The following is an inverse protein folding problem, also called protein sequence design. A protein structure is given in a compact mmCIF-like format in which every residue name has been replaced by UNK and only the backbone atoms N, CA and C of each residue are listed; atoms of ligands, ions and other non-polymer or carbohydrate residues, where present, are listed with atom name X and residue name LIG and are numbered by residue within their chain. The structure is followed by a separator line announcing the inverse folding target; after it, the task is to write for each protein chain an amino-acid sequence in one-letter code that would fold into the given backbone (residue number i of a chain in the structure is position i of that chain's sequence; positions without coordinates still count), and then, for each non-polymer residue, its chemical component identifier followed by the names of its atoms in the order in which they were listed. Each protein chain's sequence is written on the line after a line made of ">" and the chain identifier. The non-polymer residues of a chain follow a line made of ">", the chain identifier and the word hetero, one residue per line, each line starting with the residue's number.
data_IF_105878369859
#
_entry.id   IF_105878369859
#
_cell.length_a   1.000
_cell.length_b   1.000
_cell.length_c   1.000
_cell.angle_alpha   90.00
_cell.angle_beta   90.00
_cell.angle_gamma   90.00
#
_symmetry.space_group_name_H-M   'P 1'
#
loop_
_entity.id
_entity.type
_entity.pdbx_description
1 polymer ?
#
# COMPACT_ATOMS: atom_id res chain seq x y z
N UNK A 1 -12.37 7.36 -17.41
CA UNK A 1 -13.01 8.84 -17.49
C UNK A 1 -14.13 8.41 -16.76
N UNK A 2 -15.50 7.75 -17.61
CA UNK A 2 -16.72 7.57 -16.58
C UNK A 2 -16.65 7.44 -15.00
N UNK A 3 -15.86 6.91 -14.21
CA UNK A 3 -15.52 6.65 -12.77
C UNK A 3 -15.45 7.37 -12.02
N UNK A 4 -14.07 8.71 -12.98
CA UNK A 4 -14.26 9.90 -12.23
C UNK A 4 -15.56 11.04 -12.19
N UNK A 5 -16.01 10.93 -13.26
CA UNK A 5 -17.50 11.65 -13.51
C UNK A 5 -18.48 11.35 -12.58
N UNK A 6 -18.52 10.10 -12.09
CA UNK A 6 -19.44 9.47 -11.04
C UNK A 6 -18.99 9.98 -9.60
N UNK A 7 -17.88 9.88 -9.50
CA UNK A 7 -17.14 10.32 -8.21
C UNK A 7 -17.48 12.08 -7.66
N UNK A 8 -16.99 12.64 -8.62
CA UNK A 8 -16.87 14.06 -9.19
C UNK A 8 -18.73 14.42 -8.70
N UNK A 9 -19.44 14.06 -9.67
CA UNK A 9 -20.80 14.45 -9.47
C UNK A 9 -21.45 13.74 -7.91
N UNK A 10 -21.01 12.60 -7.35
CA UNK A 10 -21.46 12.17 -6.11
C UNK A 10 -21.15 13.27 -5.10
N UNK A 11 -20.11 13.90 -5.15
CA UNK A 11 -19.12 14.35 -4.19
C UNK A 11 -20.19 16.38 -4.16
N UNK A 12 -20.41 16.67 -5.60
CA UNK A 12 -21.05 17.81 -5.41
C UNK A 12 -21.93 17.72 -4.77
N UNK A 13 -22.95 16.06 -4.91
CA UNK A 13 -24.37 16.00 -4.61
C UNK A 13 -24.53 16.65 -3.00
N UNK A 14 -23.72 15.69 -2.78
CA UNK A 14 -23.83 15.60 -1.45
C UNK A 14 -23.01 17.12 -0.48
N UNK A 15 -22.05 17.55 -1.15
CA UNK A 15 -21.40 18.76 -0.54
C UNK A 15 -22.53 20.03 -0.54
N UNK A 16 -23.57 19.53 -1.72
CA UNK A 16 -24.60 20.80 -1.88
C UNK A 16 -25.93 20.45 -0.64
N UNK A 17 -25.27 19.16 -0.23
CA UNK A 17 -26.68 18.86 1.04
C UNK A 17 -25.91 19.29 2.40
N UNK A 18 -24.59 20.02 2.47
CA UNK A 18 -23.86 20.07 3.90
C UNK A 18 -23.45 18.46 3.76
N UNK A 19 -23.46 17.76 4.15
CA UNK A 19 -23.11 16.30 4.20
C UNK A 19 -21.79 15.68 3.86
N UNK A 20 -21.35 15.35 4.76
CA UNK A 20 -19.91 14.77 4.31
C UNK A 20 -20.03 13.18 4.07
N UNK A 21 -19.28 12.88 2.91
CA UNK A 21 -19.54 11.68 2.73
C UNK A 21 -17.98 10.54 2.68
N UNK A 22 -17.39 9.97 3.05
CA UNK A 22 -16.43 9.43 2.77
C UNK A 22 -16.40 8.23 1.62
N UNK A 23 -15.61 8.48 0.47
CA UNK A 23 -15.43 7.53 -0.52
C UNK A 23 -13.88 7.22 -0.71
N UNK A 24 -14.26 6.09 -1.38
CA UNK A 24 -12.69 5.51 -1.94
C UNK A 24 -12.99 5.12 -3.28
N UNK A 25 -12.23 5.68 -4.28
CA UNK A 25 -11.69 5.35 -5.71
C UNK A 25 -10.62 4.05 -5.57
N UNK A 26 -11.32 2.72 -6.03
CA UNK A 26 -10.33 1.50 -6.00
C UNK A 26 -9.23 1.78 -7.58
N UNK A 27 -8.37 1.59 -8.21
CA UNK A 27 -7.94 1.98 -9.00
C UNK A 27 -6.21 1.25 -9.41
N UNK A 28 -5.94 0.06 -10.22
CA UNK A 28 -4.32 -0.18 -10.49
C UNK A 28 -3.51 0.94 -10.99
N UNK A 29 -3.95 2.38 -11.24
CA UNK A 29 -3.19 3.33 -11.53
C UNK A 29 -3.48 4.62 -11.46
N UNK A 30 -2.97 5.62 -10.83
CA UNK A 30 -2.50 6.45 -10.62
C UNK A 30 -3.13 7.57 -11.19
N UNK A 31 -2.90 7.18 -12.54
CA UNK A 31 -2.85 7.88 -14.04
C UNK A 31 -4.36 8.38 -14.42
N UNK A 32 -5.06 6.79 -14.12
CA UNK A 32 -6.47 7.29 -14.68
C UNK A 32 -6.85 8.22 -13.51
N UNK A 33 -6.99 8.13 -12.56
CA UNK A 33 -7.87 9.37 -11.52
C UNK A 33 -7.52 10.93 -12.12
N UNK A 34 -8.63 11.46 -12.16
CA UNK A 34 -7.98 12.95 -11.83
C UNK A 34 -7.62 13.44 -10.58
N UNK A 35 -6.93 14.84 -11.40
CA UNK A 35 -6.22 15.22 -10.23
C UNK A 35 -6.88 15.67 -9.24
N UNK A 36 -8.21 16.10 -9.32
CA UNK A 36 -9.18 16.53 -8.68
C UNK A 36 -10.21 15.71 -7.72
N UNK A 37 -9.43 14.62 -7.80
CA UNK A 37 -9.72 13.03 -6.94
C UNK A 37 -8.85 12.63 -6.33
N UNK A 38 -7.46 12.51 -6.45
CA UNK A 38 -6.75 11.84 -5.63
C UNK A 38 -6.90 12.01 -4.02
N UNK A 39 -7.06 12.42 -3.23
CA UNK A 39 -7.93 12.22 -2.27
C UNK A 39 -8.93 11.14 -2.01
N UNK A 40 -9.33 10.84 -2.89
CA UNK A 40 -10.22 9.71 -2.96
C UNK A 40 -9.66 8.32 -3.13
N UNK A 41 -8.53 9.04 -4.33
CA UNK A 41 -7.86 7.61 -4.80
C UNK A 41 -7.21 6.63 -3.23
N UNK A 42 -7.66 5.32 -3.68
CA UNK A 42 -7.05 4.15 -2.52
C UNK A 42 -4.98 4.39 -2.43
N UNK A 43 -4.46 4.26 -3.52
CA UNK A 43 -2.83 4.48 -3.08
C UNK A 43 -3.13 6.06 -2.32
N UNK A 44 -3.29 6.95 -2.99
CA UNK A 44 -2.82 8.38 -2.28
C UNK A 44 -3.38 8.37 -0.65
N UNK A 45 -4.42 7.57 -0.58
CA UNK A 45 -4.92 7.84 0.81
C UNK A 45 -4.05 7.06 1.90
N UNK A 46 -3.52 5.55 1.00
CA UNK A 46 -2.71 4.93 2.17
C UNK A 46 -1.38 5.87 1.93
N UNK A 47 -1.09 6.14 1.34
CA UNK A 47 0.59 6.98 1.36
C UNK A 47 0.58 7.74 1.66
N UNK A 48 -0.61 9.00 2.11
CA UNK A 48 -0.93 9.89 2.94
C UNK A 48 -0.90 9.82 4.77
N UNK A 49 -1.57 8.39 4.48
CA UNK A 49 -1.58 7.81 6.10
C UNK A 49 -0.59 6.91 6.54
N UNK A 50 0.12 7.04 5.78
CA UNK A 50 1.77 6.12 6.40
C UNK A 50 2.49 7.33 6.55
N UNK A 51 2.60 8.43 5.34
CA UNK A 51 3.59 9.39 5.64
C UNK A 51 2.84 10.18 6.92
N UNK A 52 1.37 10.02 7.59
CA UNK A 52 1.37 10.77 8.70
C UNK A 52 1.35 9.65 10.08
N UNK A 53 1.36 8.91 9.84
CA UNK A 53 1.89 7.45 10.79
C UNK A 53 3.50 7.63 11.48
N UNK A 54 4.23 7.71 10.26
CA UNK A 54 5.58 8.03 10.44
C UNK A 54 6.22 9.06 11.16
N UNK A 55 5.40 10.18 10.48
CA UNK A 55 5.38 11.64 11.55
C UNK A 55 4.99 11.19 12.80
N UNK A 56 4.02 10.61 13.13
CA UNK A 56 3.22 10.77 14.73
C UNK A 56 4.29 9.36 15.58
N UNK A 57 4.61 8.78 14.68
CA UNK A 57 5.33 7.78 15.60
C UNK A 57 6.55 8.19 16.03
N UNK A 58 7.65 8.97 15.20
CA UNK A 58 8.79 10.09 16.25
C UNK A 58 8.25 10.68 17.45
N UNK A 59 7.06 10.91 17.15
CA UNK A 59 6.52 11.98 18.09
C UNK A 59 5.83 11.37 19.21
N UNK A 60 5.58 10.38 19.05
CA UNK A 60 4.97 8.98 20.17
C UNK A 60 6.25 8.78 20.73
N UNK A 61 7.54 8.20 20.47
CA UNK A 61 8.40 7.62 20.62
C UNK A 61 8.66 8.92 21.75
N UNK A 62 9.24 10.13 21.65
CA UNK A 62 9.43 11.02 21.87
C UNK A 62 8.53 11.18 23.46
N UNK A 63 7.32 10.96 23.55
CA UNK A 63 6.16 12.08 24.42
C UNK A 63 6.27 9.99 25.47
N UNK A 64 6.61 8.95 24.69
CA UNK A 64 6.62 7.63 25.86
C UNK A 64 7.94 8.10 26.60
N UNK A 65 9.14 8.23 26.17
CA UNK A 65 10.29 8.82 26.24
C UNK A 65 10.42 9.31 27.91
N UNK A 66 9.72 10.47 27.32
CA UNK A 66 9.55 11.61 28.27
C UNK A 66 8.73 10.97 29.73
N UNK A 67 7.60 10.20 29.78
CA UNK A 67 7.09 9.26 30.84
C UNK A 67 8.30 8.66 30.84
N UNK A 68 9.23 8.15 30.75
CA UNK A 68 10.77 7.09 31.06
C UNK A 68 11.36 7.72 32.21
N UNK A 69 11.33 8.90 31.62
CA UNK A 69 12.31 10.10 32.13
C UNK A 69 13.85 10.24 31.34
N UNK A 70 13.74 9.87 30.08
CA UNK A 70 14.78 9.79 29.19
C UNK A 70 14.95 11.40 28.62
N UNK A 71 15.76 11.82 28.20
CA UNK A 71 16.15 12.97 27.94
C UNK A 71 15.78 12.91 26.13
N UNK A 72 15.16 14.08 25.91
CA UNK A 72 14.58 13.73 24.43
C UNK A 72 15.88 14.40 23.49
N UNK A 73 16.86 14.65 23.78
CA UNK A 73 18.61 14.46 22.91
C UNK A 73 18.98 12.99 22.95
N UNK A 74 19.05 12.06 23.79
CA UNK A 74 19.09 11.08 23.99
C UNK A 74 18.32 10.43 23.12
N UNK A 75 16.51 10.51 22.81
CA UNK A 75 16.19 9.60 22.19
C UNK A 75 16.14 10.01 20.95
N UNK A 76 16.62 11.36 20.12
CA UNK A 76 16.42 11.78 19.12
C UNK A 76 17.50 11.14 18.36
N UNK A 77 18.87 11.37 19.23
CA UNK A 77 20.19 10.48 18.72
C UNK A 77 20.36 9.06 18.57
N UNK A 78 19.51 8.39 19.47
CA UNK A 78 19.44 6.59 19.52
C UNK A 78 18.13 6.51 18.57
N UNK A 79 17.34 7.30 18.00
CA UNK A 79 16.60 7.25 16.18
C UNK A 79 17.28 7.44 15.48
N UNK A 80 18.05 8.55 15.56
CA UNK A 80 19.00 8.21 14.22
C UNK A 80 19.76 7.53 13.73
N UNK A 81 20.88 6.73 15.16
CA UNK A 81 21.50 6.05 14.92
C UNK A 81 20.57 4.48 14.45
N UNK A 82 20.21 4.20 14.87
CA UNK A 82 19.17 3.26 14.77
C UNK A 82 18.68 2.89 13.25
N UNK A 83 17.91 4.19 13.06
CA UNK A 83 17.19 3.93 11.63
C UNK A 83 18.42 4.67 10.54
N UNK A 84 18.66 5.58 10.81
CA UNK A 84 19.27 5.97 9.54
C UNK A 84 20.90 5.46 9.11
N UNK A 85 21.37 5.28 10.48
CA UNK A 85 22.37 3.97 10.09
C UNK A 85 22.64 2.79 10.29
N UNK A 86 22.28 1.79 11.64
CA UNK A 86 21.90 0.80 11.79
C UNK A 86 20.96 -0.04 10.78
N UNK A 87 19.99 0.15 10.66
CA UNK A 87 19.18 -0.34 9.82
C UNK A 87 19.33 0.15 7.95
N UNK A 88 20.47 1.11 7.95
CA UNK A 88 20.22 1.56 6.27
C UNK A 88 21.45 0.56 6.37
N UNK A 89 22.67 0.13 6.83
CA UNK A 89 23.41 -1.12 6.88
C UNK A 89 22.92 -2.41 6.80
N UNK A 90 22.05 -2.61 7.54
CA UNK A 90 21.44 -4.22 7.41
C UNK A 90 20.31 -4.43 6.27
N UNK A 91 19.90 -3.34 5.86
CA UNK A 91 18.89 -3.44 4.22
C UNK A 91 20.12 -3.50 3.28
N UNK A 92 20.86 -2.52 3.24
CA UNK A 92 21.78 -2.55 2.24
C UNK A 92 22.51 -3.96 1.99
N UNK A 93 23.08 -4.93 3.46
CA UNK A 93 23.69 -5.68 3.26
C UNK A 93 22.29 -7.03 2.81
N UNK A 94 21.47 -6.90 3.27
CA UNK A 94 20.24 -8.02 2.59
C UNK A 94 20.32 -8.11 1.04
N UNK A 95 20.44 -6.75 0.46
CA UNK A 95 20.35 -6.59 -1.06
C UNK A 95 21.47 -7.19 -1.25
N UNK A 96 22.97 -7.10 -1.10
CA UNK A 96 24.10 -7.93 -1.53
C UNK A 96 23.31 -9.41 -2.08
N UNK A 97 24.10 -9.12 -3.69
CA UNK A 97 24.07 -10.35 -4.10
C UNK A 97 25.22 -11.19 -5.24
N UNK A 98 25.55 -12.30 -5.84
CA UNK A 98 26.69 -12.42 -6.25
C UNK A 98 26.21 -12.17 -7.93
N UNK A 99 24.85 -12.41 -8.10
CA UNK A 99 24.08 -11.81 -9.78
C UNK A 99 23.91 -10.35 -9.63
N UNK A 100 23.98 -9.67 -10.71
CA UNK A 100 23.53 -8.48 -11.25
C UNK A 100 21.57 -8.33 -11.54
N UNK A 101 21.47 -8.50 -10.52
CA UNK A 101 19.72 -8.59 -10.77
C UNK A 101 19.52 -6.95 -10.29
N UNK A 102 18.55 -6.74 -10.89
CA UNK A 102 17.84 -5.73 -10.96
C UNK A 102 16.56 -5.69 -8.88
N UNK A 103 17.99 -4.37 -8.63
CA UNK A 103 17.40 -4.10 -7.20
C UNK A 103 18.46 -4.47 -6.15
N UNK A 104 19.80 -5.24 -6.84
CA UNK A 104 20.77 -5.80 -5.65
C UNK A 104 22.03 -4.88 -5.54
N UNK A 105 22.93 -4.55 -4.83
CA UNK A 105 23.98 -3.93 -4.48
C UNK A 105 25.28 -4.91 -4.49
N UNK A 106 26.27 -4.74 -5.63
CA UNK A 106 27.55 -5.35 -5.53
C UNK A 106 28.16 -5.42 -4.24
N UNK A 107 29.28 -6.05 -4.08
CA UNK A 107 30.13 -6.27 -2.59
C UNK A 107 30.88 -5.38 -2.28
N UNK A 108 31.53 -4.48 -3.46
CA UNK A 108 32.02 -3.67 -3.68
C UNK A 108 31.38 -1.94 -2.87
N UNK A 109 30.28 -2.27 -3.87
CA UNK A 109 29.64 -1.15 -3.45
C UNK A 109 28.90 -0.96 -1.67
N UNK A 110 28.81 -2.10 -1.28
CA UNK A 110 28.40 -2.00 0.31
C UNK A 110 29.72 -2.09 1.06
N UNK A 111 31.05 -2.12 0.24
CA UNK A 111 32.01 -2.23 1.35
C UNK A 111 32.82 -0.57 1.49
N UNK A 112 32.39 -0.22 0.68
CA UNK A 112 32.28 1.30 0.38
C UNK A 112 31.26 2.12 1.12
N UNK A 113 30.52 1.82 1.19
CA UNK A 113 29.11 2.40 2.34
C UNK A 113 29.49 2.43 3.48
N UNK A 114 29.69 1.25 4.01
CA UNK A 114 29.85 0.61 5.20
C UNK A 114 30.90 1.11 5.46
N UNK A 115 32.31 1.16 5.25
CA UNK A 115 33.61 1.65 5.65
C UNK A 115 32.93 3.42 5.68
N UNK A 116 32.60 4.32 4.88
CA UNK A 116 32.08 5.28 5.13
C UNK A 116 31.01 5.79 6.32
N UNK A 117 30.51 4.78 6.51
CA UNK A 117 29.21 4.72 7.72
C UNK A 117 29.94 4.52 8.96
N UNK A 118 31.01 3.64 8.85
CA UNK A 118 31.79 3.47 10.27
C UNK A 118 32.78 4.75 10.55
N UNK A 119 33.51 5.12 9.21
CA UNK A 119 33.84 6.17 9.51
C UNK A 119 33.51 7.42 10.52
N UNK A 120 32.15 7.62 10.08
CA UNK A 120 31.28 8.83 10.21
C UNK A 120 30.80 8.51 11.54
N UNK A 121 31.06 7.01 12.18
CA UNK A 121 30.60 6.65 13.60
C UNK A 121 31.93 6.67 14.71
N UNK A 122 33.54 6.66 14.16
CA UNK A 122 34.58 6.98 14.60
C UNK A 122 34.96 8.20 15.32
N UNK A 123 34.40 8.95 14.43
CA UNK A 123 34.75 10.56 14.36
C UNK A 123 33.81 11.14 15.86
N UNK A 124 32.58 10.37 15.96
CA UNK A 124 31.58 11.11 16.86
C UNK A 124 32.26 10.05 17.96
N UNK A 125 32.21 8.38 18.16
CA UNK A 125 32.05 7.86 19.55
C UNK A 125 33.58 7.52 19.60
N UNK A 126 34.42 7.34 19.15
CA UNK A 126 35.99 6.75 19.49
C UNK A 126 36.23 5.25 19.46
N UNK A 127 34.95 4.96 18.94
CA UNK A 127 35.04 3.73 19.22
C UNK A 127 36.50 2.12 18.92
N UNK A 128 36.62 2.17 19.65
CA UNK A 128 37.68 1.01 19.69
C UNK A 128 37.03 -0.32 19.15
N UNK A 129 38.10 -0.59 17.74
CA UNK A 129 37.86 -1.95 16.93
C UNK A 129 38.48 -3.00 17.06
N UNK A 130 39.05 -3.02 18.09
CA UNK A 130 40.73 -3.84 18.18
C UNK A 130 39.97 -4.93 18.86
N UNK A 131 40.03 -6.07 18.50
CA UNK A 131 39.67 -7.11 18.15
C UNK A 131 38.07 -8.01 17.77
N UNK A 132 37.56 -6.97 16.86
CA UNK A 132 36.46 -7.25 16.43
C UNK A 132 36.64 -8.17 15.31
N UNK A 133 35.38 -8.70 14.68
CA UNK A 133 35.83 -9.60 13.04
C UNK A 133 36.32 -8.44 12.12
N UNK A 134 37.36 -8.70 11.54
CA UNK A 134 37.98 -7.55 10.57
C UNK A 134 36.83 -7.84 9.20
N UNK A 135 35.83 -8.70 9.00
CA UNK A 135 34.71 -8.44 8.35
C UNK A 135 33.92 -7.18 8.17
N UNK A 136 33.80 -6.17 7.80
CA UNK A 136 32.93 -4.81 7.88
C UNK A 136 31.65 -5.67 6.74
N UNK A 137 31.84 -6.82 6.18
CA UNK A 137 30.27 -7.43 5.45
C UNK A 137 29.64 -8.71 6.39
N UNK A 138 29.95 -8.60 7.46
CA UNK A 138 29.59 -9.88 8.76
C UNK A 138 28.42 -8.97 9.47
N UNK A 139 27.55 -9.88 9.89
CA UNK A 139 26.81 -9.22 10.56
C UNK A 139 26.82 -9.10 12.25
N UNK A 140 27.82 -10.10 12.41
CA UNK A 140 28.53 -10.05 14.10
C UNK A 140 29.24 -8.61 14.35
N UNK A 141 29.98 -7.88 13.26
CA UNK A 141 30.91 -6.87 13.32
C UNK A 141 29.69 -5.81 13.07
N UNK A 142 28.77 -5.80 12.40
CA UNK A 142 27.95 -4.34 12.78
C UNK A 142 27.15 -4.74 13.88
N UNK A 143 26.81 -5.69 14.47
CA UNK A 143 26.16 -6.03 15.94
C UNK A 143 27.29 -5.54 17.06
N UNK A 144 28.37 -5.96 16.78
CA UNK A 144 29.40 -5.21 17.99
C UNK A 144 29.58 -3.88 17.74
N UNK A 145 29.89 -3.17 16.57
CA UNK A 145 29.63 -1.78 16.48
C UNK A 145 28.50 -1.33 16.99
N UNK A 146 26.91 -1.32 16.78
CA UNK A 146 25.97 -1.42 17.32
C UNK A 146 26.41 -1.20 18.78
N UNK A 147 26.21 -2.35 19.42
CA UNK A 147 26.51 -2.34 20.76
C UNK A 147 27.74 -1.40 21.46
N UNK A 148 28.31 -1.07 21.17
CA UNK A 148 29.42 -0.07 21.27
C UNK A 148 28.75 1.38 21.29
N UNK A 149 28.66 1.71 20.18
CA UNK A 149 27.87 2.82 19.72
C UNK A 149 26.88 3.28 20.66
N UNK A 150 25.94 2.27 21.42
CA UNK A 150 24.48 2.13 22.02
C UNK A 150 24.98 2.30 23.98
N UNK A 151 26.33 2.01 23.46
CA UNK A 151 26.44 2.16 24.91
C UNK A 151 27.81 3.92 25.55
N UNK A 152 28.84 3.95 24.25
CA UNK A 152 28.68 5.63 24.26
C UNK A 152 27.52 6.29 24.55
N UNK A 153 26.80 6.16 24.18
CA UNK A 153 25.62 7.13 23.89
C UNK A 153 24.82 7.16 25.39
N UNK A 154 25.20 6.25 25.62
CA UNK A 154 23.99 5.76 26.62
C UNK A 154 25.22 6.42 27.85
N UNK A 155 26.33 6.56 28.08
CA UNK A 155 27.47 7.12 28.84
C UNK A 155 26.95 8.81 28.91
N UNK A 156 27.31 9.16 27.81
CA UNK A 156 27.42 10.16 27.00
C UNK A 156 26.42 11.14 28.06
N UNK A 157 25.00 10.62 27.52
CA UNK A 157 23.90 11.07 28.47
C UNK A 157 23.44 10.61 29.81
N UNK A 158 24.50 9.88 30.21
CA UNK A 158 24.22 9.39 31.82
C UNK A 158 22.86 8.86 32.06
N UNK A 159 22.45 8.20 31.05
CA UNK A 159 21.25 6.71 30.98
C UNK A 159 21.80 5.67 31.64
N UNK A 160 21.00 5.19 32.57
CA UNK A 160 21.09 4.08 33.28
C UNK A 160 20.95 2.45 32.38
N UNK A 161 21.37 1.26 32.41
CA UNK A 161 20.91 0.29 31.68
C UNK A 161 19.91 -0.42 31.73
N UNK A 162 19.25 -0.47 32.20
CA UNK A 162 17.87 -0.33 32.61
C UNK A 162 16.90 0.82 31.44
N UNK A 163 17.26 1.71 31.51
CA UNK A 163 16.41 3.07 30.83
C UNK A 163 17.19 2.88 29.41
N UNK A 164 18.10 2.60 29.41
CA UNK A 164 18.67 2.23 27.26
C UNK A 164 17.93 1.24 27.67
N UNK A 165 18.03 -0.19 27.84
CA UNK A 165 17.44 -1.19 27.21
C UNK A 165 15.49 -0.99 26.70
N UNK A 166 15.12 -0.05 27.76
CA UNK A 166 13.80 0.49 27.55
C UNK A 166 13.52 1.37 26.38
N UNK A 167 14.43 2.03 25.97
CA UNK A 167 14.58 2.57 25.14
C UNK A 167 14.59 2.51 23.62
N UNK A 168 15.84 1.46 23.53
CA UNK A 168 15.87 0.35 22.54
C UNK A 168 14.66 -0.68 22.42
N UNK A 169 14.09 -1.28 23.04
CA UNK A 169 12.44 -1.75 22.97
C UNK A 169 11.71 -0.69 22.58
N UNK A 170 11.80 0.10 22.99
CA UNK A 170 10.69 1.10 22.50
C UNK A 170 11.02 1.05 20.73
N UNK A 171 11.80 1.69 20.81
CA UNK A 171 12.37 2.17 19.25
C UNK A 171 12.36 0.71 18.35
N UNK A 172 12.24 -0.50 18.74
CA UNK A 172 12.26 -1.83 18.42
C UNK A 172 10.25 -1.72 17.92
N UNK A 173 10.17 -1.34 19.10
CA UNK A 173 8.56 -1.89 18.74
C UNK A 173 7.66 -0.59 17.99
N UNK A 174 8.50 0.76 17.90
CA UNK A 174 7.96 1.65 17.09
C UNK A 174 8.38 1.08 15.46
N UNK A 175 9.56 0.54 15.23
CA UNK A 175 9.79 -0.18 14.31
C UNK A 175 8.88 -1.12 13.49
N UNK A 176 8.75 -2.03 14.35
CA UNK A 176 7.81 -3.40 14.32
C UNK A 176 6.14 -2.79 13.84
N UNK A 177 6.17 -1.73 14.55
CA UNK A 177 4.70 -1.22 13.87
C UNK A 177 5.05 -0.75 12.20
N UNK A 178 5.83 -0.04 12.26
CA UNK A 178 6.10 0.36 10.51
C UNK A 178 6.20 -0.17 9.70
N UNK A 179 6.97 -1.28 10.16
CA UNK A 179 7.14 -2.78 9.09
C UNK A 179 5.49 -3.30 8.96
N UNK A 180 4.05 -3.31 9.71
CA UNK A 180 3.14 -3.31 10.21
C UNK A 180 2.34 -1.96 8.55
N UNK A 181 2.98 -1.16 8.64
CA UNK A 181 2.39 -0.18 8.17
C UNK A 181 2.92 -0.41 6.19
N UNK A 182 3.81 -0.48 6.68
CA UNK A 182 4.84 -0.54 5.10
C UNK A 182 4.08 -2.43 4.44
N UNK A 183 3.15 -3.05 4.96
CA UNK A 183 2.41 -3.91 4.54
C UNK A 183 2.15 -3.98 3.13
N UNK A 184 1.73 -5.11 2.36
CA UNK A 184 1.11 -4.37 0.84
C UNK A 184 -0.19 -3.68 0.94
N UNK A 185 -0.17 -3.15 0.24
CA UNK A 185 -0.99 -2.15 -0.03
C UNK A 185 -2.91 -2.99 0.23
N UNK A 186 -2.39 -4.05 -0.46
CA UNK A 186 -3.86 -4.97 -0.33
C UNK A 186 -4.50 -5.48 0.86
N UNK A 187 -3.88 -5.06 1.76
CA UNK A 187 -4.83 -5.33 3.57
C UNK A 187 -5.24 -3.66 3.69
N UNK A 188 -4.68 -2.41 3.49
CA UNK A 188 -5.09 -1.17 3.14
C UNK A 188 -6.70 -0.93 2.39
N UNK A 189 -6.40 -1.20 1.04
CA UNK A 189 -7.74 -1.46 0.32
C UNK A 189 -8.64 -1.75 0.73
N UNK A 190 -8.64 -3.36 1.92
CA UNK A 190 -9.70 -4.01 1.93
C UNK A 190 -10.17 -3.01 3.21
N UNK A 191 -9.21 -3.14 3.93
CA UNK A 191 -9.95 -2.24 5.18
C UNK A 191 -10.35 -0.57 4.42
N UNK A 192 -10.18 0.16 4.00
CA UNK A 192 -10.75 1.09 2.91
C UNK A 192 -12.49 1.03 2.43
N UNK A 193 -12.18 -0.10 1.76
CA UNK A 193 -13.21 -0.63 1.06
C UNK A 193 -14.62 -0.78 2.17
N UNK A 194 -14.31 -1.42 3.14
CA UNK A 194 -14.92 -2.08 4.73
C UNK A 194 -15.30 -0.49 5.30
N UNK A 195 -14.55 0.27 5.08
CA UNK A 195 -14.89 1.94 6.26
C UNK A 195 -15.21 2.62 5.61
N UNK A 196 -15.06 2.98 4.19
CA UNK A 196 -15.60 4.06 3.33
C UNK A 196 -17.46 3.92 2.95
N UNK A 197 -17.98 4.80 3.01
CA UNK A 197 -19.58 4.53 2.81
C UNK A 197 -19.95 4.55 1.40
N UNK A 198 -18.87 4.88 0.29
CA UNK A 198 -18.90 5.07 -0.89
C UNK A 198 -17.53 4.18 -1.45
N UNK A 199 -17.57 3.12 -2.32
CA UNK A 199 -16.59 2.49 -3.02
C UNK A 199 -16.74 2.59 -4.54
N UNK A 200 -16.21 2.85 -5.39
CA UNK A 200 -16.01 3.09 -6.42
C UNK A 200 -14.84 2.91 -7.20
N UNK A 201 -15.16 2.15 -8.10
CA UNK A 201 -14.40 1.42 -9.31
C UNK A 201 -14.75 0.49 -10.48
N UNK A 202 -14.15 0.26 -11.15
CA UNK A 202 -14.10 -0.27 -12.64
C UNK A 202 -14.91 -1.75 -12.12
N UNK A 203 -15.73 -2.68 -12.90
CA UNK A 203 -16.02 -3.80 -12.35
C UNK A 203 -14.75 -5.00 -12.31
N UNK A 204 -13.43 -4.60 -13.11
CA UNK A 204 -12.24 -5.81 -13.25
C UNK A 204 -11.25 -5.23 -12.35
N UNK A 205 -11.47 -3.78 -11.65
CA UNK A 205 -10.44 -2.89 -10.61
C UNK A 205 -10.98 -3.58 -9.44
N UNK A 206 -12.16 -3.18 -8.92
CA UNK A 206 -12.72 -3.95 -8.09
C UNK A 206 -12.64 -5.43 -7.85
N UNK A 207 -12.87 -5.98 -8.80
CA UNK A 207 -12.49 -7.78 -8.53
C UNK A 207 -11.25 -7.80 -8.24
N UNK A 208 -10.31 -7.32 -7.79
CA UNK A 208 -8.83 -7.51 -7.79
C UNK A 208 -8.80 -8.33 -6.13
N UNK A 209 -7.81 -9.57 -5.45
CA UNK A 209 -7.82 -9.64 -4.69
C UNK A 209 -7.38 -8.90 -3.69
N UNK A 210 -6.80 -7.60 -3.66
CA UNK A 210 -6.51 -6.48 -2.76
C UNK A 210 -7.64 -5.76 -2.16
N UNK A 211 -8.71 -6.38 -2.98
CA UNK A 211 -10.03 -5.59 -1.88
C UNK A 211 -10.94 -6.71 -1.82
N UNK A 212 -10.65 -7.91 -1.89
CA UNK A 212 -11.11 -8.75 -1.47
C UNK A 212 -12.80 -8.59 -1.19
N UNK A 213 -13.05 -8.07 -2.73
CA UNK A 213 -15.01 -7.14 -3.00
C UNK A 213 -15.92 -8.86 -2.83
N UNK A 214 -15.61 -10.03 -3.16
CA UNK A 214 -16.34 -11.16 -2.74
C UNK A 214 -16.52 -11.16 -1.18
N UNK A 215 -16.11 -10.91 -0.21
CA UNK A 215 -15.93 -11.41 0.98
C UNK A 215 -16.73 -9.87 1.41
N UNK A 216 -17.08 -8.74 0.35
CA UNK A 216 -18.01 -7.60 1.29
C UNK A 216 -19.26 -7.44 0.76
N UNK A 217 -20.40 -6.90 1.68
CA UNK A 217 -21.45 -6.66 1.22
C UNK A 217 -21.96 -5.31 1.52
N UNK A 218 -22.35 -4.61 0.00
CA UNK A 218 -23.11 -3.25 0.00
C UNK A 218 -24.66 -3.25 0.25
N UNK A 219 -25.08 -2.29 0.88
CA UNK A 219 -26.55 -2.04 0.82
C UNK A 219 -26.71 -1.95 -0.62
N UNK A 220 -26.42 -1.19 -2.06
CA UNK A 220 -26.64 -0.72 -3.18
C UNK A 220 -25.33 -1.04 -3.64
N UNK A 221 -25.29 -2.09 -5.10
CA UNK A 221 -24.53 -1.59 -5.77
C UNK A 221 -25.55 -1.09 -7.03
N UNK A 222 -24.71 -0.36 -8.36
CA UNK A 222 -24.88 0.48 -9.10
C UNK A 222 -23.85 0.72 -10.17
N UNK A 223 -24.35 0.03 -10.97
CA UNK A 223 -23.61 -0.09 -11.88
C UNK A 223 -24.07 0.68 -13.32
N UNK A 224 -22.99 1.64 -13.59
CA UNK A 224 -23.16 3.01 -14.53
C UNK A 224 -22.86 2.27 -15.82
N UNK A 225 -23.20 2.29 -16.92
CA UNK A 225 -23.06 2.25 -18.46
C UNK A 225 -23.32 0.49 -18.37
N UNK A 226 -24.05 -0.49 -17.97
CA UNK A 226 -24.06 -1.94 -17.69
C UNK A 226 -24.60 -2.49 -18.97
N UNK A 227 -25.07 -1.57 -19.97
CA UNK A 227 -25.42 -2.00 -21.28
C UNK A 227 -24.05 -2.35 -22.32
N UNK A 228 -22.68 -1.41 -21.64
CA UNK A 228 -21.63 -1.89 -22.48
C UNK A 228 -20.78 -3.03 -21.56
N UNK A 229 -21.60 -3.79 -20.62
CA UNK A 229 -20.65 -4.87 -19.81
C UNK A 229 -20.86 -5.86 -20.15
N UNK A 230 -19.92 -6.80 -20.08
CA UNK A 230 -19.95 -8.10 -19.94
C UNK A 230 -21.10 -9.00 -18.71
N UNK A 231 -21.27 -9.94 -19.37
CA UNK A 231 -21.80 -10.44 -18.45
C UNK A 231 -21.24 -10.94 -16.52
N UNK A 232 -20.19 -11.81 -17.08
CA UNK A 232 -19.19 -11.62 -16.49
C UNK A 232 -18.35 -10.54 -15.38
N UNK A 233 -18.45 -9.48 -16.09
CA UNK A 233 -17.98 -8.03 -15.33
C UNK A 233 -19.02 -7.68 -14.31
N UNK A 234 -20.34 -7.66 -14.60
CA UNK A 234 -21.61 -7.39 -14.09
C UNK A 234 -21.66 -8.49 -13.30
N UNK A 235 -21.78 -9.46 -12.94
CA UNK A 235 -21.90 -10.65 -11.98
C UNK A 235 -20.65 -10.67 -10.89
N UNK A 236 -19.34 -9.90 -11.43
CA UNK A 236 -18.32 -9.87 -9.99
C UNK A 236 -18.75 -8.10 -8.99
N UNK A 237 -19.29 -7.24 -9.74
CA UNK A 237 -19.79 -6.48 -8.67
C UNK A 237 -21.38 -6.75 -8.47
N UNK A 238 -22.15 -7.31 -8.90
CA UNK A 238 -24.04 -7.92 -8.62
C UNK A 238 -23.29 -8.72 -7.30
N UNK A 239 -22.96 -9.84 -7.14
CA UNK A 239 -22.89 -10.83 -6.04
C UNK A 239 -22.63 -9.63 -4.52
N UNK A 240 -22.07 -8.83 -4.76
CA UNK A 240 -21.98 -8.06 -3.50
C UNK A 240 -22.94 -6.71 -2.73
N UNK A 241 -23.96 -6.89 -3.86
CA UNK A 241 -24.81 -5.74 -3.42
C UNK A 241 -26.62 -6.65 -3.05
N UNK A 242 -26.65 -6.23 -1.79
CA UNK A 242 -27.99 -6.25 -1.59
C UNK A 242 -29.29 -5.97 -2.26
N UNK A 243 -28.74 -4.81 -2.96
CA UNK A 243 -30.12 -4.26 -4.20
C UNK A 243 -28.95 -3.68 -5.17
N UNK A 244 -29.42 -3.79 -6.37
CA UNK A 244 -28.70 -3.57 -7.89
C UNK A 244 -29.47 -3.01 -8.50
N UNK A 245 -28.72 -1.80 -8.90
CA UNK A 245 -29.27 -0.83 -9.85
C UNK A 245 -28.16 -0.78 -11.32
N UNK A 246 -29.45 -1.18 -12.50
CA UNK A 246 -28.50 -0.89 -13.39
C UNK A 246 -28.72 0.25 -14.47
N UNK A 247 -27.94 1.07 -14.39
CA UNK A 247 -27.99 2.20 -15.62
C UNK A 247 -27.24 1.94 -16.93
N UNK A 248 -28.01 2.42 -17.90
CA UNK A 248 -27.08 1.59 -19.24
C UNK A 248 -28.41 2.31 -20.37
N UNK A 249 -28.09 2.52 -21.91
CA UNK A 249 -28.62 2.69 -22.77
C UNK A 249 -28.38 1.76 -23.68
N UNK A 250 -29.35 0.77 -23.97
CA UNK A 250 -29.37 -0.54 -24.43
C UNK A 250 -29.11 -0.56 -26.04
N UNK A 251 -29.66 0.62 -26.47
CA UNK A 251 -29.46 1.46 -27.83
C UNK A 251 -28.11 2.01 -28.10
N UNK A 252 -27.05 1.93 -27.59
CA UNK A 252 -25.36 2.07 -27.21
C UNK A 252 -24.95 0.82 -27.81
N UNK A 253 -23.41 1.18 -27.83
CA UNK A 253 -22.55 0.43 -28.29
C UNK A 253 -22.62 -0.93 -27.30
N UNK A 254 -22.87 -2.19 -27.92
CA UNK A 254 -22.95 -3.48 -26.92
C UNK A 254 -21.73 -3.62 -26.48
N UNK A 255 -20.85 -4.97 -25.53
CA UNK A 255 -20.32 -5.12 -24.79
C UNK A 255 -19.46 -5.84 -25.67
N UNK A 256 -17.98 -5.16 -26.11
CA UNK A 256 -16.69 -5.69 -27.03
C UNK A 256 -16.19 -6.87 -26.58
N UNK A 257 -16.63 -7.62 -27.16
CA UNK A 257 -15.67 -9.45 -26.92
C UNK A 257 -14.79 -9.66 -27.92
N UNK A 258 -13.22 -10.32 -27.75
CA UNK A 258 -12.40 -10.81 -28.24
C UNK A 258 -13.11 -11.13 -29.52
N UNK A 259 -12.56 -11.26 -30.86
CA UNK A 259 -12.64 -12.20 -31.49
C UNK A 259 -12.63 -13.63 -31.26
N UNK A 260 -10.95 -13.92 -30.64
CA UNK A 260 -11.34 -15.51 -29.54
C UNK A 260 -12.04 -15.88 -29.12
N UNK A 261 -12.97 -14.76 -28.37
CA UNK A 261 -13.49 -15.06 -27.43
C UNK A 261 -14.85 -15.57 -27.79
N UNK A 262 -15.29 -14.98 -29.27
CA UNK A 262 -16.34 -14.89 -29.76
C UNK A 262 -16.69 -16.56 -30.81
N UNK A 263 -15.25 -16.87 -31.35
CA UNK A 263 -14.92 -17.73 -31.86
C UNK A 263 -15.05 -19.12 -31.08
N UNK A 264 -14.52 -19.18 -29.70
CA UNK A 264 -14.77 -20.01 -28.62
C UNK A 264 -16.13 -20.66 -28.35
N UNK A 265 -17.03 -19.22 -27.89
CA UNK A 265 -18.05 -19.52 -27.78
C UNK A 265 -19.48 -20.36 -28.72
N UNK A 266 -19.20 -19.95 -30.37
CA UNK A 266 -19.29 -20.01 -31.29
C UNK A 266 -19.42 -21.69 -31.39
N UNK A 267 -18.06 -21.99 -31.21
CA UNK A 267 -17.50 -23.66 -31.32
C UNK A 267 -18.23 -24.65 -29.77
N UNK A 268 -18.75 -24.14 -28.74
CA UNK A 268 -19.06 -24.18 -27.66
C UNK A 268 -20.12 -24.17 -27.88
N UNK A 269 -21.36 -23.27 -28.25
CA UNK A 269 -22.24 -23.42 -28.10
C UNK A 269 -23.34 -24.12 -29.13
N UNK A 270 -22.11 -24.80 -30.23
CA UNK A 270 -22.74 -25.00 -31.93
C UNK A 270 -23.38 -23.97 -33.05
N UNK A 271 -23.21 -23.06 -32.24
CA UNK A 271 -23.52 -21.58 -33.27
C UNK A 271 -23.07 -21.76 -34.36
N UNK A 272 -24.17 -22.05 -35.54
CA UNK A 272 -23.62 -21.63 -36.91
C UNK A 272 -23.98 -20.27 -37.44
N UNK A 273 -24.99 -19.74 -37.38
CA UNK A 273 -25.52 -18.67 -37.41
C UNK A 273 -25.17 -17.53 -36.50
N UNK A 274 -25.04 -15.95 -37.59
CA UNK A 274 -24.74 -15.17 -37.05
C UNK A 274 -25.48 -14.41 -36.29
N UNK A 275 -26.65 -14.40 -36.61
CA UNK A 275 -27.96 -13.99 -36.14
C UNK A 275 -28.14 -14.37 -34.60
N UNK A 276 -27.59 -15.81 -34.21
CA UNK A 276 -27.57 -16.31 -33.23
C UNK A 276 -26.61 -16.47 -31.89
N UNK A 277 -25.48 -15.88 -32.87
CA UNK A 277 -24.48 -15.26 -31.95
C UNK A 277 -24.52 -14.09 -31.41
N UNK A 278 -24.90 -12.94 -32.15
CA UNK A 278 -25.35 -11.72 -31.74
C UNK A 278 -26.38 -11.51 -30.69
N UNK A 279 -27.49 -12.44 -30.82
CA UNK A 279 -28.24 -12.48 -29.59
C UNK A 279 -27.23 -12.96 -28.01
N UNK A 280 -26.53 -13.93 -28.37
CA UNK A 280 -26.00 -14.62 -27.15
C UNK A 280 -25.18 -13.29 -26.89
N UNK A 281 -24.32 -12.53 -27.35
CA UNK A 281 -23.42 -11.82 -27.32
C UNK A 281 -23.78 -10.28 -27.01
N UNK A 282 -25.73 -10.14 -26.69
CA UNK A 282 -26.04 -8.94 -26.05
C UNK A 282 -25.77 -8.73 -24.57
N UNK A 283 -25.79 -7.58 -24.26
CA UNK A 283 -25.49 -7.47 -22.62
C UNK A 283 -26.52 -8.28 -22.00
N UNK A 284 -26.87 -8.93 -20.76
CA UNK A 284 -27.32 -9.23 -19.72
C UNK A 284 -28.91 -7.85 -19.22
N UNK A 285 -27.94 -6.67 -19.65
CA UNK A 285 -28.84 -4.98 -19.63
C UNK A 285 -30.15 -5.11 -20.30
N UNK A 286 -29.97 -5.31 -22.02
CA UNK A 286 -30.93 -5.48 -22.56
C UNK A 286 -31.58 -6.94 -22.99
N UNK A 287 -31.28 -8.23 -21.98
CA UNK A 287 -31.87 -8.96 -22.09
C UNK A 287 -33.05 -8.54 -20.99
N UNK A 288 -32.73 -8.05 -19.68
CA UNK A 288 -33.87 -7.37 -18.84
C UNK A 288 -34.46 -6.94 -19.11
N UNK A 289 -34.00 -5.15 -20.19
CA UNK A 289 -34.68 -4.33 -20.50
C UNK A 289 -35.96 -4.78 -21.47
N UNK A 290 -35.42 -5.49 -22.40
CA UNK A 290 -36.74 -6.47 -23.63
C UNK A 290 -37.33 -7.73 -23.23
N UNK A 291 -37.29 -7.92 -21.60
CA UNK A 291 -38.30 -8.98 -20.76
C UNK A 291 -39.50 -8.77 -20.47
#
# INVERSE_FOLDING_TARGET
>A
EAVNTTVERIRQRFTGYKQDVSIVRISNKAELVSKDLLDTYSGSIIESQQAFFQETLIHRILTLGSHLKLKEEYLTDLIRLKVEIFEKVKQTRSKISEEDDVGTVSLATFKQFALYQLECLHKIYELDTNGLDSDITSEAFWQAIENAVMSALAEEYAVDPENSAKAQALIRLAKDCETLIDAPHAHYERFLAQTRQIVCGTCVGIANNSVDISNQVFDFVIIDEAARSSSSELAIAMQTGKRIVLVGDHKQLPPLYASEHSNLLKKKLGISNHKELEEVLKSDFEHVFNS
#
